data_IF_355724222328
#
_entry.id   IF_355724222328
#
_cell.length_a   1.000
_cell.length_b   1.000
_cell.length_c   1.000
_cell.angle_alpha   90.00
_cell.angle_beta   90.00
_cell.angle_gamma   90.00
#
_symmetry.space_group_name_H-M   'P 1'
#
loop_
_entity.id
_entity.type
_entity.pdbx_description
1 polymer ?
#
# COMPACT_ATOMS: atom_id res chain seq x y z
N UNK A 1 -17.11 -13.45 14.45
CA UNK A 1 -18.44 -12.65 14.29
C UNK A 1 -19.77 -13.15 14.11
N UNK A 2 -19.79 -14.51 13.14
CA UNK A 2 -20.94 -14.99 13.25
C UNK A 2 -21.50 -15.84 14.41
N UNK A 3 -20.66 -16.90 15.03
CA UNK A 3 -21.19 -17.44 16.02
C UNK A 3 -21.52 -16.81 17.30
N UNK A 4 -21.29 -15.16 17.75
CA UNK A 4 -21.69 -14.45 18.89
C UNK A 4 -23.06 -14.06 18.81
N UNK A 5 -23.33 -13.61 16.91
CA UNK A 5 -23.94 -13.46 16.87
C UNK A 5 -25.70 -14.50 17.11
N UNK A 6 -25.18 -15.16 16.64
CA UNK A 6 -25.93 -16.60 17.30
C UNK A 6 -26.16 -17.05 18.55
N UNK A 7 -25.02 -17.01 19.50
CA UNK A 7 -25.02 -17.16 21.11
C UNK A 7 -26.10 -15.89 21.78
N UNK A 8 -25.52 -14.89 20.91
CA UNK A 8 -26.99 -13.63 21.62
C UNK A 8 -28.47 -13.70 21.04
N UNK A 9 -28.46 -14.68 19.83
CA UNK A 9 -29.68 -14.61 19.51
C UNK A 9 -30.60 -15.74 20.14
N UNK A 10 -29.82 -16.65 20.33
CA UNK A 10 -30.31 -17.86 21.62
C UNK A 10 -30.99 -17.53 22.50
N UNK A 11 -29.96 -16.42 23.20
CA UNK A 11 -30.31 -15.71 24.62
C UNK A 11 -31.34 -14.75 24.65
N UNK A 12 -31.80 -14.12 23.58
CA UNK A 12 -32.86 -13.13 23.24
C UNK A 12 -34.19 -13.86 23.51
N UNK A 13 -34.09 -15.09 22.22
CA UNK A 13 -35.13 -15.18 22.05
C UNK A 13 -35.87 -16.68 23.38
N UNK A 14 -34.98 -16.95 24.28
CA UNK A 14 -35.79 -17.74 25.18
C UNK A 14 -36.43 -16.72 26.62
N UNK A 15 -36.14 -15.46 26.74
CA UNK A 15 -37.39 -14.70 27.12
C UNK A 15 -38.06 -13.75 26.77
N UNK A 16 -38.60 -14.42 25.68
CA UNK A 16 -40.17 -13.21 25.13
C UNK A 16 -41.19 -14.03 25.19
N UNK A 17 -42.02 -13.92 24.95
CA UNK A 17 -43.40 -14.76 25.13
C UNK A 17 -43.99 -14.34 23.42
N UNK A 18 -43.22 -14.18 22.43
CA UNK A 18 -43.47 -13.44 20.72
C UNK A 18 -42.99 -14.26 19.94
N UNK A 19 -42.73 -14.88 20.06
CA UNK A 19 -41.74 -16.26 18.58
C UNK A 19 -41.92 -15.58 17.23
N UNK A 20 -43.23 -15.09 17.01
CA UNK A 20 -44.07 -14.73 15.99
C UNK A 20 -43.62 -13.66 14.82
N UNK A 21 -43.57 -12.82 16.08
CA UNK A 21 -43.24 -10.81 15.53
C UNK A 21 -41.70 -11.34 15.34
N UNK A 22 -40.99 -12.02 16.75
CA UNK A 22 -39.34 -11.43 16.61
C UNK A 22 -39.12 -12.85 15.75
N UNK A 23 -39.68 -13.41 15.17
CA UNK A 23 -39.35 -14.11 13.71
C UNK A 23 -39.15 -13.18 12.44
N UNK A 24 -40.78 -12.33 12.40
CA UNK A 24 -40.55 -11.45 11.60
C UNK A 24 -39.94 -10.46 11.62
N UNK A 25 -39.25 -9.68 12.82
CA UNK A 25 -38.04 -8.94 13.09
C UNK A 25 -37.03 -9.61 12.62
N UNK A 26 -36.46 -10.46 12.92
CA UNK A 26 -35.20 -11.60 12.79
C UNK A 26 -35.04 -11.20 11.38
N UNK A 27 -36.44 -11.51 10.01
CA UNK A 27 -36.01 -11.78 8.58
C UNK A 27 -35.98 -10.67 8.18
N UNK A 28 -36.62 -9.56 8.49
CA UNK A 28 -36.52 -8.18 8.51
C UNK A 28 -34.97 -7.63 8.69
N UNK A 29 -33.97 -7.69 9.51
CA UNK A 29 -32.90 -7.33 10.11
C UNK A 29 -31.88 -8.05 8.91
N UNK A 30 -32.61 -9.66 8.73
CA UNK A 30 -31.23 -10.35 8.12
C UNK A 30 -31.24 -9.64 6.30
N UNK A 31 -32.48 -9.07 6.33
CA UNK A 31 -33.04 -8.93 4.77
C UNK A 31 -32.09 -7.50 4.52
N UNK A 32 -32.28 -6.61 5.37
CA UNK A 32 -31.63 -5.21 5.39
C UNK A 32 -30.06 -5.38 5.23
N UNK A 33 -29.80 -6.41 6.28
CA UNK A 33 -28.52 -6.78 6.16
C UNK A 33 -28.01 -7.36 4.69
N UNK A 34 -28.64 -8.23 4.11
CA UNK A 34 -28.64 -8.25 2.94
C UNK A 34 -28.44 -7.31 2.04
N UNK A 35 -29.84 -6.60 2.30
CA UNK A 35 -29.08 -5.23 0.86
C UNK A 35 -28.08 -4.16 1.15
N UNK A 36 -27.72 -4.09 2.93
CA UNK A 36 -26.39 -2.99 3.07
C UNK A 36 -25.33 -3.99 1.94
N UNK A 37 -24.89 -5.47 2.12
CA UNK A 37 -24.16 -5.95 1.74
C UNK A 37 -23.95 -5.75 0.34
N UNK A 38 -25.03 -6.14 -0.53
CA UNK A 38 -25.64 -5.51 -1.86
C UNK A 38 -25.10 -3.95 -2.28
N UNK A 39 -25.65 -3.33 -2.05
CA UNK A 39 -25.37 -1.74 -1.83
C UNK A 39 -24.11 -1.69 -1.88
N UNK A 40 -23.37 -1.91 -0.64
CA UNK A 40 -21.44 -2.41 -0.57
C UNK A 40 -21.29 -2.57 -1.57
N UNK A 41 -21.36 -3.86 -1.94
CA UNK A 41 -21.08 -4.66 -3.39
C UNK A 41 -21.01 -3.63 -4.58
N UNK A 42 -22.66 -3.23 -4.98
CA UNK A 42 -22.69 -2.10 -6.13
C UNK A 42 -21.76 -1.04 -5.89
N UNK A 43 -21.65 -0.67 -5.19
CA UNK A 43 -20.32 1.01 -4.47
C UNK A 43 -19.33 0.25 -5.10
N UNK A 44 -18.73 -0.86 -4.08
CA UNK A 44 -17.60 -1.55 -4.57
C UNK A 44 -17.50 -1.92 -6.07
N UNK A 45 -18.25 -2.56 -6.75
CA UNK A 45 -18.46 -2.54 -7.81
C UNK A 45 -18.29 -1.17 -9.02
N UNK A 46 -18.51 -0.23 -8.40
CA UNK A 46 -18.85 1.49 -9.32
C UNK A 46 -17.19 1.87 -9.28
N UNK A 47 -16.53 0.97 -8.13
CA UNK A 47 -14.82 1.86 -7.90
C UNK A 47 -14.20 0.45 -8.24
N UNK A 48 -14.68 -0.71 -8.71
CA UNK A 48 -13.56 -1.57 -9.50
C UNK A 48 -13.87 -1.63 -10.63
N UNK A 49 -14.56 -0.81 -11.99
CA UNK A 49 -15.15 -1.08 -13.07
C UNK A 49 -14.24 -0.31 -13.54
N UNK A 50 -12.39 0.15 -13.23
CA UNK A 50 -11.99 0.68 -14.44
C UNK A 50 -11.15 -0.49 -15.62
N UNK A 51 -11.38 -1.03 -16.46
CA UNK A 51 -10.64 -1.03 -17.23
C UNK A 51 -9.09 -0.37 -17.95
N UNK A 52 -8.10 -1.12 -17.30
CA UNK A 52 -6.93 -0.62 -18.05
C UNK A 52 -6.53 0.75 -16.61
N UNK A 53 -6.97 0.10 -15.13
CA UNK A 53 -6.50 0.88 -14.11
C UNK A 53 -5.34 0.25 -13.58
N UNK A 54 -4.82 2.11 -13.40
CA UNK A 54 -3.27 1.77 -12.29
C UNK A 54 -3.73 2.26 -11.13
N UNK A 55 -3.21 2.20 -10.14
CA UNK A 55 -3.69 2.93 -8.71
C UNK A 55 -2.61 2.72 -7.89
N UNK A 56 -1.93 3.81 -6.93
CA UNK A 56 -1.38 3.64 -5.82
C UNK A 56 -2.14 3.57 -4.38
N UNK A 57 -2.17 2.36 -3.92
CA UNK A 57 -3.20 3.18 -2.69
C UNK A 57 -2.34 2.64 -1.68
N UNK A 58 -2.31 3.31 -0.37
CA UNK A 58 -2.18 3.17 1.10
C UNK A 58 -3.53 2.44 1.38
N UNK A 59 -2.47 0.92 2.37
CA UNK A 59 -3.43 0.31 2.79
C UNK A 59 -3.29 0.39 4.42
N UNK A 60 -1.79 0.39 4.78
CA UNK A 60 -2.03 0.34 6.34
C UNK A 60 -0.75 1.95 6.11
N UNK A 61 -1.47 2.96 6.83
CA UNK A 61 -0.67 4.24 7.12
C UNK A 61 0.30 4.00 8.21
N UNK A 62 0.24 3.40 8.73
CA UNK A 62 2.13 3.21 10.07
C UNK A 62 1.37 3.80 11.47
N UNK A 63 0.05 4.11 11.83
CA UNK A 63 -0.16 4.34 13.09
C UNK A 63 0.03 2.91 13.74
N UNK A 64 -0.16 3.63 15.05
CA UNK A 64 -0.14 2.45 16.59
C UNK A 64 -1.05 1.31 16.00
N UNK A 65 -0.45 0.03 15.97
CA UNK A 65 -1.14 -0.85 15.67
C UNK A 65 -1.90 -1.10 14.86
N UNK A 66 -0.89 -0.31 12.96
CA UNK A 66 -1.30 -0.59 12.05
C UNK A 66 -0.03 -0.58 11.50
N UNK A 67 0.17 -1.45 10.35
CA UNK A 67 1.40 -1.82 9.40
C UNK A 67 1.74 -0.49 8.83
N UNK A 68 2.68 0.11 8.52
CA UNK A 68 2.73 0.55 7.04
C UNK A 68 2.93 0.22 5.99
N UNK A 69 2.44 0.44 5.07
CA UNK A 69 2.43 -0.37 3.72
C UNK A 69 1.58 -0.04 2.89
N UNK A 70 2.05 -0.18 1.12
CA UNK A 70 1.19 1.02 0.27
C UNK A 70 1.13 -0.72 -1.06
N UNK A 71 0.54 -0.61 -1.91
CA UNK A 71 -0.07 -1.19 -3.11
C UNK A 71 0.35 -0.08 -4.42
N UNK A 72 0.95 -1.11 -5.51
CA UNK A 72 0.72 -0.20 -6.57
C UNK A 72 0.01 -1.62 -7.78
N UNK A 73 -1.11 -1.44 -7.42
CA UNK A 73 -2.26 -2.02 -8.77
C UNK A 73 -2.58 -2.19 -9.88
N UNK A 74 -2.23 -2.77 -10.37
CA UNK A 74 -2.77 -2.54 -12.20
C UNK A 74 -3.78 -3.98 -12.20
N UNK A 75 -4.31 -4.21 -13.68
CA UNK A 75 -5.51 -5.03 -13.88
C UNK A 75 -4.57 -6.51 -13.53
N UNK A 76 -3.35 -6.57 -14.40
CA UNK A 76 -2.85 -7.90 -14.00
C UNK A 76 -1.99 -8.16 -12.85
N UNK A 77 -1.09 -7.69 -12.50
CA UNK A 77 -0.32 -7.74 -11.43
C UNK A 77 -0.37 -6.36 -10.29
N UNK A 78 -0.05 -6.78 -9.22
CA UNK A 78 0.08 -5.98 -7.83
C UNK A 78 1.49 -5.74 -7.14
N UNK A 79 2.01 -5.18 -7.19
CA UNK A 79 3.58 -4.58 -6.44
C UNK A 79 2.72 -4.16 -5.00
N UNK A 80 4.06 -4.74 -3.90
CA UNK A 80 3.01 -4.41 -2.50
C UNK A 80 4.89 -3.91 -2.46
N UNK A 81 4.67 -2.56 -1.43
CA UNK A 81 5.71 -2.24 -0.93
C UNK A 81 5.84 -1.81 0.99
N UNK A 82 6.83 -3.02 1.67
CA UNK A 82 6.78 -3.10 3.09
C UNK A 82 5.12 -4.52 3.28
N UNK A 83 5.94 -4.83 4.28
CA UNK A 83 4.65 -6.20 4.73
C UNK A 83 4.74 -6.88 6.34
N UNK A 84 4.17 -5.54 7.00
CA UNK A 84 4.60 -5.29 8.31
C UNK A 84 3.31 -6.46 9.09
N UNK A 85 3.45 -6.31 10.69
CA UNK A 85 2.60 -7.47 10.97
C UNK A 85 1.20 -7.38 10.71
N UNK A 86 0.11 -7.83 10.55
CA UNK A 86 -0.89 -7.69 10.44
C UNK A 86 -1.91 -7.14 8.67
N UNK A 87 -0.59 -6.73 7.68
CA UNK A 87 -0.84 -6.48 6.30
C UNK A 87 -1.91 -7.64 5.82
N UNK A 88 -1.72 -8.93 5.95
CA UNK A 88 -2.87 -10.04 5.20
C UNK A 88 -4.13 -9.54 5.72
N UNK A 89 -4.36 -9.39 7.17
CA UNK A 89 -5.93 -9.03 7.80
C UNK A 89 -6.24 -7.80 7.21
N UNK A 90 -5.79 -7.06 7.08
CA UNK A 90 -5.93 -5.79 6.89
C UNK A 90 -6.43 -6.11 5.01
N UNK A 91 -5.53 -6.41 4.49
CA UNK A 91 -5.48 -6.79 2.54
C UNK A 91 -7.11 -7.29 3.07
N UNK A 92 -7.16 -8.54 3.69
CA UNK A 92 -8.73 -8.77 3.37
C UNK A 92 -10.00 -8.07 4.02
N UNK A 93 -10.09 -6.89 4.96
CA UNK A 93 -10.43 -6.18 5.42
C UNK A 93 -11.13 -5.62 4.11
N UNK A 94 -9.83 -4.68 3.70
CA UNK A 94 -10.05 -3.64 2.61
C UNK A 94 -10.15 -4.46 0.83
N UNK A 95 -10.32 -5.89 1.25
CA UNK A 95 -10.50 -6.35 -0.23
C UNK A 95 -9.72 -6.67 -1.21
N UNK A 96 -8.47 -6.18 -0.51
CA UNK A 96 -7.22 -6.37 -1.76
C UNK A 96 -6.79 -7.99 -1.72
N UNK A 97 -6.80 -7.98 -3.73
CA UNK A 97 -6.83 -9.27 -4.66
C UNK A 97 -5.12 -9.57 -4.31
N UNK A 98 -4.96 -10.07 -3.17
CA UNK A 98 -3.14 -10.68 -2.84
C UNK A 98 -3.09 -12.33 -3.92
N UNK A 99 -4.07 -12.48 -4.66
CA UNK A 99 -4.03 -13.91 -6.07
C UNK A 99 -3.25 -12.70 -6.97
N UNK A 100 -2.89 -11.76 -7.06
CA UNK A 100 -2.27 -11.16 -8.17
C UNK A 100 -0.88 -10.31 -7.61
N UNK A 101 -0.66 -10.44 -6.52
CA UNK A 101 0.86 -10.26 -5.58
C UNK A 101 1.83 -11.16 -6.52
N UNK A 102 2.49 -10.35 -7.57
CA UNK A 102 3.81 -11.07 -8.12
C UNK A 102 5.02 -10.35 -7.22
N UNK A 103 4.84 -9.22 -7.03
CA UNK A 103 6.70 -8.90 -6.53
C UNK A 103 6.09 -8.03 -5.33
N UNK A 104 6.97 -8.14 -4.05
CA UNK A 104 7.08 -7.55 -2.68
C UNK A 104 8.04 -6.60 -2.57
N UNK A 105 8.59 -5.31 -2.29
CA UNK A 105 9.22 -4.50 -2.34
C UNK A 105 9.98 -4.42 -0.64
N UNK A 106 11.11 -4.99 -0.21
CA UNK A 106 11.28 -4.76 1.60
C UNK A 106 12.50 -3.44 1.32
N UNK A 107 12.01 -2.40 2.28
CA UNK A 107 12.88 -1.28 2.30
C UNK A 107 13.99 -1.56 3.31
N UNK A 108 13.53 -2.14 4.56
CA UNK A 108 14.07 -2.69 5.81
C UNK A 108 14.03 -4.03 6.52
N UNK A 109 15.27 -5.14 6.43
CA UNK A 109 14.59 -6.30 7.22
C UNK A 109 14.45 -6.41 8.76
N UNK A 110 13.55 -4.78 9.00
CA UNK A 110 12.80 -4.75 10.22
C UNK A 110 11.79 -5.38 10.27
N UNK A 111 11.02 -5.98 11.63
CA UNK A 111 10.30 -6.48 12.03
C UNK A 111 8.57 -5.81 11.45
N UNK A 112 8.97 -4.80 12.05
CA UNK A 112 7.82 -3.22 11.24
C UNK A 112 7.89 -3.70 9.68
N UNK A 113 8.40 -3.82 8.94
CA UNK A 113 8.36 -4.44 7.65
C UNK A 113 8.43 -5.97 6.70
N UNK A 114 8.46 -6.57 7.76
CA UNK A 114 8.55 -8.48 7.45
C UNK A 114 7.74 -8.55 7.76
N UNK A 115 7.41 -8.13 9.40
CA UNK A 115 6.93 -9.69 10.30
C UNK A 115 5.30 -10.21 9.70
N UNK A 116 4.62 -9.32 8.35
CA UNK A 116 3.40 -9.92 7.72
C UNK A 116 3.56 -10.88 6.50
N UNK A 117 4.73 -11.21 6.14
CA UNK A 117 5.27 -11.82 5.14
C UNK A 117 4.66 -13.49 5.26
N UNK A 118 5.13 -14.11 6.53
CA UNK A 118 4.62 -15.51 6.90
C UNK A 118 3.03 -15.74 6.24
N UNK A 119 1.96 -14.74 7.14
CA UNK A 119 0.54 -15.08 6.78
C UNK A 119 0.52 -14.57 5.56
N UNK A 120 0.93 -13.02 5.02
CA UNK A 120 0.92 -13.27 3.49
C UNK A 120 1.10 -14.10 2.59
N UNK A 121 1.98 -14.96 2.41
CA UNK A 121 2.28 -15.86 1.76
C UNK A 121 1.36 -17.05 1.63
N UNK A 122 0.81 -17.52 2.84
CA UNK A 122 -0.05 -18.65 3.20
C UNK A 122 -1.35 -18.69 2.10
N UNK A 123 -1.63 -16.99 2.29
CA UNK A 123 -2.16 -16.90 1.84
C UNK A 123 -2.88 -16.54 0.24
N UNK A 124 -1.47 -15.80 0.08
CA UNK A 124 -1.44 -15.71 -1.41
C UNK A 124 -1.23 -17.15 -2.00
N UNK A 125 -0.82 -18.07 -1.54
CA UNK A 125 -0.47 -19.83 -2.19
C UNK A 125 -1.60 -20.05 -1.95
N UNK A 126 -2.78 -20.02 -1.24
CA UNK A 126 -3.97 -20.07 -0.82
C UNK A 126 -5.04 -19.46 -2.27
N UNK A 127 -4.90 -18.49 -1.92
CA UNK A 127 -5.50 -17.58 -3.69
C UNK A 127 -4.60 -17.83 -4.62
N UNK A 128 -4.35 -19.03 -4.88
CA UNK A 128 -3.56 -19.46 -5.93
C UNK A 128 -2.01 -19.08 -6.55
N UNK A 129 -1.73 -18.18 -6.19
CA UNK A 129 -0.23 -17.38 -6.35
C UNK A 129 0.65 -18.37 -6.46
N UNK A 130 1.31 -19.17 -7.19
CA UNK A 130 2.47 -19.80 -7.50
C UNK A 130 3.88 -19.45 -7.60
N UNK A 131 4.00 -17.62 -8.16
CA UNK A 131 5.17 -17.41 -8.14
C UNK A 131 5.43 -16.26 -7.27
N UNK A 132 6.64 -15.61 -6.44
CA UNK A 132 6.59 -14.41 -5.55
C UNK A 132 8.04 -14.07 -5.63
N UNK A 133 8.13 -12.87 -6.39
CA UNK A 133 9.16 -12.25 -5.97
C UNK A 133 9.85 -11.20 -4.95
N UNK A 134 10.82 -11.19 -4.34
CA UNK A 134 10.68 -10.53 -3.06
C UNK A 134 12.12 -9.93 -2.91
N UNK A 135 11.74 -8.38 -3.48
CA UNK A 135 13.07 -7.25 -3.43
C UNK A 135 13.49 -6.76 -2.20
N UNK A 136 14.89 -6.70 -1.54
CA UNK A 136 14.87 -6.61 -0.07
C UNK A 136 16.62 -6.43 -0.13
N UNK A 137 16.91 -6.01 1.15
CA UNK A 137 18.00 -6.05 1.55
C UNK A 137 18.50 -7.41 1.78
N UNK A 138 19.43 -8.04 1.91
CA UNK A 138 20.62 -9.59 1.85
C UNK A 138 19.78 -9.85 3.18
N UNK A 139 19.54 -11.08 3.13
CA UNK A 139 18.94 -11.74 4.46
C UNK A 139 17.51 -11.73 4.97
N UNK A 140 16.86 -11.76 3.83
CA UNK A 140 15.56 -12.23 3.51
C UNK A 140 15.19 -13.62 3.49
N UNK A 141 16.14 -14.50 2.62
CA UNK A 141 16.18 -15.80 2.14
C UNK A 141 15.95 -16.86 3.76
N UNK A 142 16.75 -16.11 5.13
CA UNK A 142 17.07 -16.72 6.02
C UNK A 142 15.90 -16.43 6.54
N UNK A 143 15.39 -15.55 6.71
CA UNK A 143 14.02 -15.69 7.41
C UNK A 143 12.77 -16.30 6.86
N UNK A 144 12.63 -16.43 5.90
CA UNK A 144 11.67 -17.26 4.89
C UNK A 144 12.04 -18.92 4.95
N UNK A 145 13.39 -19.10 4.89
CA UNK A 145 14.10 -20.59 5.46
C UNK A 145 13.27 -20.46 6.80
N UNK A 146 13.57 -20.12 7.88
CA UNK A 146 13.54 -20.09 9.20
C UNK A 146 12.04 -20.53 9.09
N UNK A 147 11.07 -19.70 8.90
CA UNK A 147 9.36 -19.34 8.98
C UNK A 147 8.77 -20.97 8.28
N UNK A 148 9.65 -21.55 7.08
CA UNK A 148 9.48 -22.28 6.29
C UNK A 148 9.26 -23.84 7.41
N UNK A 149 9.89 -23.90 8.47
CA UNK A 149 10.11 -25.15 9.35
C UNK A 149 8.69 -25.17 9.71
N UNK A 150 7.67 -24.42 10.23
CA UNK A 150 6.38 -24.36 10.65
C UNK A 150 5.44 -23.49 9.92
N UNK A 151 5.38 -23.12 8.30
CA UNK A 151 4.49 -23.26 7.09
C UNK A 151 4.66 -23.86 6.22
N UNK A 152 4.13 -24.27 5.58
CA UNK A 152 4.14 -25.38 4.09
C UNK A 152 4.04 -24.28 2.89
N UNK A 153 4.66 -23.99 2.48
CA UNK A 153 4.49 -23.68 0.63
C UNK A 153 4.90 -24.39 -0.33
N UNK A 154 4.02 -25.43 -0.72
CA UNK A 154 4.63 -26.86 -1.68
C UNK A 154 4.57 -26.10 -3.13
N UNK A 155 3.48 -25.15 -3.10
CA UNK A 155 2.93 -24.56 -4.07
C UNK A 155 3.64 -23.09 -4.62
N UNK A 156 3.86 -22.31 -3.81
CA UNK A 156 4.29 -20.95 -4.02
C UNK A 156 6.38 -20.97 -3.95
N UNK A 157 6.45 -20.51 -5.61
CA UNK A 157 7.43 -20.68 -5.48
C UNK A 157 8.59 -18.73 -5.22
N UNK A 158 9.23 -18.92 -4.27
CA UNK A 158 9.66 -17.72 -4.59
C UNK A 158 11.26 -17.37 -4.75
N UNK A 159 11.35 -16.18 -5.37
CA UNK A 159 12.48 -15.53 -6.09
C UNK A 159 13.14 -14.43 -5.12
N UNK A 160 14.51 -14.26 -5.29
CA UNK A 160 15.30 -13.27 -4.68
C UNK A 160 16.24 -12.80 -5.91
N UNK A 161 15.66 -11.36 -6.53
CA UNK A 161 16.53 -11.25 -7.65
C UNK A 161 17.87 -10.42 -6.91
N UNK A 162 18.64 -10.42 -7.29
CA UNK A 162 19.79 -9.34 -6.63
C UNK A 162 19.37 -7.65 -6.97
N UNK A 163 19.70 -7.33 -5.60
CA UNK A 163 19.59 -5.78 -5.51
C UNK A 163 20.48 -5.07 -5.88
N UNK A 164 20.75 -4.33 -7.08
CA UNK A 164 22.09 -4.09 -7.28
C UNK A 164 21.71 -2.22 -8.25
N UNK A 165 22.20 -1.08 -7.51
CA UNK A 165 21.93 0.03 -8.10
C UNK A 165 22.36 0.36 -9.83
N UNK A 166 23.28 -0.30 -10.29
CA UNK A 166 23.20 -0.65 -11.74
C UNK A 166 22.36 -1.55 -12.59
N UNK A 167 21.67 -2.47 -11.99
CA UNK A 167 20.33 -3.42 -12.61
C UNK A 167 19.66 -2.82 -11.83
N UNK A 168 18.34 -2.18 -12.90
CA UNK A 168 17.07 -2.37 -11.99
C UNK A 168 16.29 -3.01 -12.72
N UNK A 169 14.99 -3.64 -11.78
CA UNK A 169 13.78 -4.64 -11.62
C UNK A 169 13.65 -3.89 -13.30
N UNK A 170 12.89 -4.27 -14.23
CA UNK A 170 11.98 -3.82 -14.90
C UNK A 170 10.98 -4.82 -15.28
N UNK A 171 9.82 -4.54 -15.92
CA UNK A 171 9.21 -5.18 -16.31
C UNK A 171 7.96 -4.32 -17.32
N UNK A 172 6.78 -4.85 -17.85
CA UNK A 172 6.58 -4.36 -18.64
C UNK A 172 5.51 -3.02 -17.85
N UNK A 173 4.99 -3.00 -16.58
CA UNK A 173 4.65 -1.88 -16.29
C UNK A 173 5.80 -0.72 -15.65
N UNK A 174 6.54 -0.97 -15.15
CA UNK A 174 7.44 0.04 -14.23
C UNK A 174 9.06 -0.73 -14.76
N UNK A 175 9.71 0.37 -14.17
CA UNK A 175 11.22 0.37 -13.90
C UNK A 175 11.27 0.74 -12.71
N UNK A 176 12.07 -0.16 -11.36
CA UNK A 176 11.96 -0.01 -10.27
C UNK A 176 13.46 0.15 -10.23
N UNK A 177 14.03 1.56 -9.87
CA UNK A 177 16.05 1.35 -9.20
C UNK A 177 15.94 1.48 -7.65
N UNK A 178 16.55 0.51 -7.60
CA UNK A 178 17.42 0.33 -6.34
C UNK A 178 18.02 1.55 -5.61
N UNK A 179 18.50 1.74 -4.32
CA UNK A 179 18.77 2.77 -3.90
C UNK A 179 19.23 2.81 -2.43
N UNK A 180 20.61 2.06 -2.54
CA UNK A 180 21.07 1.11 -1.00
C UNK A 180 21.64 2.46 -0.55
N UNK A 181 21.22 2.42 0.55
CA UNK A 181 21.45 3.68 2.15
C UNK A 181 22.58 2.79 2.81
N UNK A 182 24.04 3.45 3.03
CA UNK A 182 25.12 2.98 3.92
C UNK A 182 24.99 3.64 5.61
N UNK A 183 25.68 3.44 6.73
CA UNK A 183 25.38 4.00 7.51
C UNK A 183 26.66 4.94 7.33
N UNK A 184 26.86 6.03 8.24
CA UNK A 184 27.61 6.90 8.00
C UNK A 184 29.55 6.52 8.68
N UNK A 185 29.32 5.39 9.81
CA UNK A 185 30.24 5.28 10.57
C UNK A 185 31.21 4.23 9.28
N UNK A 186 30.24 3.56 8.63
CA UNK A 186 30.72 2.38 7.45
C UNK A 186 31.79 3.44 6.48
N UNK A 187 31.79 4.42 5.91
CA UNK A 187 32.76 4.75 5.30
C UNK A 187 33.94 4.93 5.61
N UNK A 188 34.00 5.89 7.01
CA UNK A 188 35.38 6.08 7.68
C UNK A 188 36.41 4.77 7.60
N UNK A 189 36.07 3.58 7.55
CA UNK A 189 36.92 2.45 7.71
C UNK A 189 37.42 2.02 6.16
N UNK A 190 37.08 2.38 5.01
CA UNK A 190 37.43 2.58 3.93
C UNK A 190 39.11 3.23 3.38
N UNK A 191 38.94 4.39 3.97
CA UNK A 191 39.84 5.16 3.89
C UNK A 191 40.85 5.48 5.01
N UNK A 192 41.31 4.18 5.49
CA UNK A 192 43.10 4.40 6.42
C UNK A 192 43.66 3.09 5.91
N UNK A 193 43.34 2.28 5.43
CA UNK A 193 44.53 1.07 4.76
C UNK A 193 44.92 1.44 3.79
N UNK A 194 45.58 2.28 3.23
CA UNK A 194 46.92 2.43 2.79
C UNK A 194 47.85 2.80 3.35
N UNK A 195 48.99 1.91 3.48
CA UNK A 195 50.61 2.77 4.16
C UNK A 195 50.58 2.12 5.53
N UNK A 196 51.07 0.96 5.65
CA UNK A 196 52.24 0.48 6.69
C UNK A 196 52.61 -0.75 6.24
N UNK A 197 53.98 -0.63 5.47
CA UNK A 197 55.11 -1.64 4.79
C UNK A 197 56.07 -1.43 5.97
N UNK A 198 56.17 -2.13 7.19
CA UNK A 198 57.62 -2.21 7.85
C UNK A 198 57.94 -3.88 7.55
N UNK A 199 59.24 -3.85 7.31
CA UNK A 199 59.68 -4.58 7.38
C UNK A 199 60.03 -5.42 8.61
N UNK A 200 60.19 -6.36 9.30
CA UNK A 200 61.24 -7.46 10.18
C UNK A 200 59.93 -8.38 10.88
N UNK A 201 61.37 -9.58 10.17
CA UNK A 201 60.72 -11.29 10.39
C UNK A 201 60.81 -11.52 12.11
N UNK A 202 59.46 -12.08 12.39
CA UNK A 202 59.81 -13.22 13.44
C UNK A 202 58.04 -13.66 13.57
N UNK A 203 58.21 -14.87 13.11
CA UNK A 203 56.45 -15.56 13.56
C UNK A 203 56.62 -16.03 15.30
N UNK A 204 56.34 -16.03 15.72
CA UNK A 204 56.14 -16.54 16.87
C UNK A 204 54.36 -17.98 16.63
N UNK A 205 53.93 -18.61 16.76
CA UNK A 205 53.17 -19.97 16.50
C UNK A 205 51.96 -19.76 17.00
N UNK A 206 50.43 -19.94 16.65
CA UNK A 206 49.47 -20.37 17.14
C UNK A 206 48.69 -19.81 17.42
N UNK A 207 47.79 -18.73 17.07
CA UNK A 207 46.49 -18.35 17.76
C UNK A 207 45.81 -18.77 16.51
N UNK A 208 44.95 -20.03 16.18
CA UNK A 208 43.70 -19.59 15.22
C UNK A 208 42.59 -19.08 15.26
N UNK A 209 42.70 -18.10 14.53
CA UNK A 209 41.92 -16.81 14.11
C UNK A 209 40.96 -17.34 12.98
N UNK A 210 40.00 -17.37 13.46
CA UNK A 210 38.48 -17.47 12.72
C UNK A 210 39.08 -15.90 11.49
N UNK A 211 39.12 -15.99 10.71
CA UNK A 211 39.50 -15.14 9.17
C UNK A 211 37.88 -14.84 8.75
N UNK A 212 37.16 -13.79 9.84
CA UNK A 212 35.88 -13.47 9.32
C UNK A 212 36.35 -12.05 8.28
N UNK A 213 36.45 -12.73 7.64
CA UNK A 213 36.44 -12.19 5.82
C UNK A 213 35.71 -10.67 6.42
N UNK A 214 35.75 -9.92 6.55
CA UNK A 214 35.12 -8.34 6.77
C UNK A 214 34.36 -8.27 5.37
N UNK A 215 33.10 -8.50 4.83
CA UNK A 215 32.28 -8.50 3.48
C UNK A 215 31.55 -7.09 4.12
N UNK A 216 32.20 -6.33 2.96
CA UNK A 216 32.13 -4.98 2.59
C UNK A 216 30.57 -4.87 2.72
N UNK A 217 29.96 -4.19 4.23
CA UNK A 217 28.41 -3.92 4.93
C UNK A 217 27.71 -3.59 3.73
N UNK A 218 27.21 -4.75 3.48
CA UNK A 218 25.86 -5.32 2.51
C UNK A 218 24.91 -3.91 3.19
N UNK A 219 24.59 -3.40 1.57
CA UNK A 219 23.15 -2.13 2.45
C UNK A 219 22.11 -2.96 3.11
N UNK A 220 21.92 -2.50 4.07
CA UNK A 220 20.71 -2.76 5.60
C UNK A 220 19.45 -1.94 5.00
N UNK A 221 19.44 -1.25 4.08
CA UNK A 221 18.18 0.08 4.02
C UNK A 221 18.41 0.01 2.21
N UNK A 222 17.02 0.06 1.66
CA UNK A 222 16.99 0.27 0.30
C UNK A 222 15.87 0.88 0.10
N UNK A 223 15.86 2.02 -0.61
CA UNK A 223 14.70 3.16 -1.18
C UNK A 223 14.93 2.62 -3.19
N UNK A 224 13.46 2.91 -3.24
CA UNK A 224 12.57 2.46 -4.35
C UNK A 224 12.68 3.76 -5.57
N UNK A 225 12.97 4.18 -6.33
CA UNK A 225 12.68 5.01 -7.16
C UNK A 225 11.73 4.41 -8.15
N UNK A 226 10.15 4.37 -8.73
CA UNK A 226 9.36 3.39 -9.61
C UNK A 226 9.24 4.36 -10.39
N UNK A 227 9.56 4.12 -11.97
CA UNK A 227 9.16 5.05 -13.12
C UNK A 227 8.14 4.00 -13.94
N UNK A 228 6.99 4.61 -14.00
CA UNK A 228 5.88 3.82 -14.75
C UNK A 228 5.78 4.39 -16.01
N UNK A 229 5.98 3.10 -17.09
CA UNK A 229 6.07 3.10 -18.41
C UNK A 229 4.94 3.92 -18.83
N UNK A 230 4.77 5.15 -19.61
CA UNK A 230 3.33 5.56 -20.24
C UNK A 230 2.77 4.42 -21.03
N UNK A 231 1.22 4.94 -20.96
CA UNK A 231 0.53 4.20 -21.28
C UNK A 231 0.47 4.72 -22.88
N UNK A 232 0.41 3.35 -23.92
CA UNK A 232 0.33 4.00 -25.41
C UNK A 232 -0.78 4.62 -25.81
N UNK A 233 -0.84 5.61 -26.61
CA UNK A 233 -1.52 6.07 -27.15
C UNK A 233 -2.63 5.02 -27.86
N UNK A 234 -3.62 5.68 -27.80
CA UNK A 234 -4.78 4.75 -28.97
C UNK A 234 -4.53 4.94 -30.30
N UNK A 235 -4.59 3.76 -31.22
CA UNK A 235 -4.96 3.74 -32.34
C UNK A 235 -5.83 4.76 -32.81
N UNK A 236 -5.52 5.20 -33.92
CA UNK A 236 -6.47 6.57 -34.69
C UNK A 236 -6.94 5.58 -35.89
N UNK A 237 -8.11 5.13 -35.71
CA UNK A 237 -8.62 4.32 -36.74
C UNK A 237 -8.90 5.07 -38.05
N UNK A 238 -9.43 6.43 -37.90
CA UNK A 238 -9.42 6.92 -39.21
C UNK A 238 -7.81 7.25 -39.99
N UNK A 239 -6.91 6.99 -39.25
CA UNK A 239 -5.60 7.24 -39.87
C UNK A 239 -5.16 5.91 -40.78
N UNK A 240 -5.59 5.05 -39.78
CA UNK A 240 -5.27 3.50 -40.35
C UNK A 240 -5.79 3.54 -41.52
N UNK A 241 -7.33 3.93 -41.39
CA UNK A 241 -8.69 3.61 -42.65
C UNK A 241 -7.66 4.58 -44.14
N UNK A 242 -7.14 6.16 -43.61
CA UNK A 242 -6.36 6.95 -44.96
C UNK A 242 -5.44 6.16 -45.41
N UNK A 243 -4.70 5.61 -44.43
CA UNK A 243 -3.37 4.49 -45.10
C UNK A 243 -3.34 3.22 -45.79
N UNK A 244 -5.03 2.77 -45.92
CA UNK A 244 -5.28 1.37 -46.55
C UNK A 244 -5.17 0.11 -45.65
N UNK A 245 -5.21 0.63 -44.13
CA UNK A 245 -5.10 -0.36 -42.97
C UNK A 245 -6.40 -0.79 -42.82
N UNK A 246 -6.46 -2.47 -42.98
CA UNK A 246 -7.81 -2.83 -42.86
C UNK A 246 -7.79 -3.67 -41.42
N UNK A 247 -9.05 -3.52 -40.72
CA UNK A 247 -9.14 -4.25 -39.53
C UNK A 247 -8.53 -5.58 -39.51
N UNK A 248 -7.41 -5.87 -38.37
CA UNK A 248 -7.21 -7.48 -38.61
C UNK A 248 -5.53 -7.26 -38.01
N UNK A 249 -4.97 -8.54 -37.98
CA UNK A 249 -3.72 -8.86 -37.26
C UNK A 249 -2.51 -7.48 -37.46
N UNK A 250 -2.80 -7.08 -38.32
CA UNK A 250 -1.84 -5.63 -38.43
C UNK A 250 -2.02 -4.60 -37.73
N UNK A 251 -2.92 -4.05 -37.87
CA UNK A 251 -3.85 -3.27 -36.42
C UNK A 251 -3.07 -3.36 -34.92
N UNK A 252 -3.01 -4.84 -34.56
CA UNK A 252 -2.89 -5.10 -33.53
C UNK A 252 -1.38 -5.07 -33.17
N UNK A 253 -0.58 -5.54 -34.27
CA UNK A 253 0.76 -4.72 -34.85
C UNK A 253 1.42 -3.42 -34.45
N UNK A 254 0.57 -2.62 -35.04
CA UNK A 254 0.36 -1.38 -34.59
C UNK A 254 0.24 -0.75 -33.31
N UNK A 255 -0.97 -1.60 -33.02
CA UNK A 255 -1.32 -1.34 -31.24
C UNK A 255 -0.16 -1.81 -30.32
N UNK A 256 0.29 -2.85 -30.44
CA UNK A 256 1.40 -3.15 -29.95
C UNK A 256 2.92 -2.33 -29.93
N UNK A 257 2.56 -1.32 -30.99
CA UNK A 257 4.03 -0.48 -31.26
C UNK A 257 5.39 -1.03 -32.11
N UNK A 258 4.24 -2.31 -33.33
CA UNK A 258 5.47 -2.17 -33.83
C UNK A 258 5.21 -1.63 -35.34
N UNK A 259 6.16 -1.36 -35.68
CA UNK A 259 5.81 -0.91 -37.10
C UNK A 259 5.57 -2.19 -38.42
N UNK A 260 5.18 -1.80 -39.63
CA UNK A 260 4.72 -2.72 -40.21
C UNK A 260 4.96 -2.47 -41.85
N UNK A 261 5.46 -2.91 -42.48
CA UNK A 261 5.52 -3.37 -43.89
C UNK A 261 3.97 -3.41 -44.73
N UNK A 262 3.60 -2.73 -45.25
CA UNK A 262 2.37 -3.21 -46.44
C UNK A 262 3.29 -3.83 -47.64
N UNK A 263 2.04 -4.39 -48.14
CA UNK A 263 2.35 -5.27 -49.48
C UNK A 263 3.41 -4.39 -50.30
N UNK A 264 2.71 -3.09 -50.97
CA UNK A 264 3.35 -2.10 -51.45
C UNK A 264 5.31 -1.68 -51.48
N UNK A 265 5.44 -2.36 -49.73
CA UNK A 265 6.66 -1.87 -49.68
C UNK A 265 6.93 -0.72 -48.73
N UNK A 266 5.69 0.14 -48.80
CA UNK A 266 5.73 1.10 -47.96
C UNK A 266 5.63 0.88 -45.92
N UNK A 267 6.37 1.49 -45.24
CA UNK A 267 6.16 1.24 -43.93
C UNK A 267 5.60 2.41 -43.22
N UNK A 268 4.89 1.54 -42.58
CA UNK A 268 3.94 2.18 -41.25
C UNK A 268 4.51 2.19 -39.66
N UNK A 269 4.54 3.59 -39.28
CA UNK A 269 5.29 3.70 -38.03
C UNK A 269 3.87 3.49 -37.29
N UNK A 270 3.64 3.13 -36.16
CA UNK A 270 2.98 2.96 -34.96
C UNK A 270 2.68 4.32 -34.53
N UNK A 271 3.76 5.07 -34.18
CA UNK A 271 3.38 6.63 -33.80
C UNK A 271 2.78 7.35 -35.12
N UNK A 272 2.94 7.39 -36.18
CA UNK A 272 2.01 8.05 -36.63
C UNK A 272 0.30 7.87 -36.74
N UNK A 273 0.53 6.33 -36.50
CA UNK A 273 -1.10 6.16 -36.53
C UNK A 273 -1.42 5.94 -35.32
N UNK A 274 -1.00 6.52 -34.02
CA UNK A 274 -1.89 6.12 -32.60
C UNK A 274 -1.77 7.94 -32.00
N UNK A 275 -2.45 8.22 -30.75
CA UNK A 275 -2.55 9.12 -30.02
C UNK A 275 -0.89 9.36 -29.60
N UNK A 276 -0.80 10.44 -28.79
CA UNK A 276 0.26 10.40 -27.73
C UNK A 276 0.10 9.80 -26.63
N UNK A 277 1.68 8.90 -26.57
CA UNK A 277 2.24 8.03 -25.54
C UNK A 277 1.32 9.06 -24.30
N UNK A 278 0.95 8.21 -23.09
CA UNK A 278 0.01 9.82 -21.70
C UNK A 278 2.02 9.94 -21.09
N UNK A 279 1.38 10.46 -20.01
CA UNK A 279 3.03 10.90 -19.65
C UNK A 279 3.59 9.70 -18.82
N UNK A 280 4.89 9.83 -18.33
CA UNK A 280 5.74 9.18 -17.83
C UNK A 280 5.69 9.71 -16.05
N UNK A 281 5.18 9.06 -15.28
CA UNK A 281 5.19 9.52 -14.39
C UNK A 281 6.13 8.31 -13.39
N UNK A 282 6.24 9.08 -12.25
CA UNK A 282 7.49 8.57 -11.37
C UNK A 282 7.43 8.41 -9.97
N UNK A 283 7.19 7.64 -9.01
CA UNK A 283 6.53 7.86 -6.98
C UNK A 283 7.64 7.26 -6.83
N UNK A 284 7.95 7.62 -5.46
CA UNK A 284 9.69 7.11 -4.68
C UNK A 284 8.97 6.42 -3.22
N UNK A 285 9.75 5.51 -3.09
CA UNK A 285 9.59 5.16 -1.72
C UNK A 285 10.69 4.68 -0.85
N UNK A 286 10.83 5.57 0.31
CA UNK A 286 11.91 6.34 1.10
C UNK A 286 11.57 5.36 2.86
N UNK A 287 13.04 4.91 3.24
CA UNK A 287 13.21 4.82 4.51
C UNK A 287 14.23 5.47 5.51
N UNK A 288 14.31 5.84 6.12
CA UNK A 288 15.64 6.47 6.81
C UNK A 288 14.98 6.23 8.50
N UNK A 289 15.74 4.63 8.93
CA UNK A 289 15.10 4.38 10.15
C UNK A 289 15.99 5.24 10.95
N UNK A 290 17.35 5.67 11.04
CA UNK A 290 17.81 6.55 12.18
C UNK A 290 18.92 7.70 11.78
N UNK A 291 19.36 8.15 12.18
CA UNK A 291 20.13 9.47 12.38
C UNK A 291 21.57 9.06 11.26
N UNK A 292 21.63 8.09 11.22
CA UNK A 292 23.14 7.52 10.74
C UNK A 292 23.22 7.27 9.28
N UNK A 293 21.86 7.05 8.70
CA UNK A 293 21.62 7.03 7.27
C UNK A 293 21.04 8.15 6.74
N UNK A 294 20.57 9.20 7.07
CA UNK A 294 20.24 10.72 6.56
C UNK A 294 21.73 11.32 4.96
N UNK A 295 22.65 11.26 6.21
CA UNK A 295 23.92 11.69 4.86
C UNK A 295 23.90 11.23 3.94
N UNK A 296 23.89 9.74 3.88
CA UNK A 296 23.74 8.85 2.41
C UNK A 296 22.44 8.78 1.79
N UNK A 297 21.43 9.41 2.45
CA UNK A 297 20.17 9.14 1.48
C UNK A 297 20.05 10.86 1.05
N UNK A 298 20.46 12.10 1.74
CA UNK A 298 20.32 13.46 1.29
C UNK A 298 21.35 13.60 -0.06
N UNK A 299 22.90 13.01 0.21
CA UNK A 299 23.34 13.14 -0.71
C UNK A 299 23.58 12.12 -2.02
N UNK A 300 22.65 11.18 -2.09
CA UNK A 300 22.67 10.25 -2.95
C UNK A 300 22.07 10.63 -4.07
N UNK A 301 23.31 10.06 -5.50
CA UNK A 301 22.82 11.04 -6.86
C UNK A 301 21.78 10.93 -7.46
N UNK A 302 21.35 9.47 -7.01
CA UNK A 302 20.04 8.98 -7.66
C UNK A 302 18.89 9.87 -7.63
N UNK A 303 18.61 10.75 -6.70
CA UNK A 303 17.69 11.73 -6.14
C UNK A 303 17.60 12.63 -6.65
N UNK A 304 19.16 13.36 -7.07
CA UNK A 304 19.45 14.40 -7.61
C UNK A 304 18.54 14.89 -8.76
N UNK A 305 18.40 13.89 -9.62
CA UNK A 305 18.11 14.28 -11.14
C UNK A 305 16.01 14.33 -11.07
N UNK A 306 15.96 13.73 -9.45
CA UNK A 306 14.28 14.73 -9.51
C UNK A 306 13.88 15.68 -8.64
N UNK A 307 15.20 16.49 -8.72
CA UNK A 307 14.88 17.62 -7.46
C UNK A 307 14.84 18.87 -8.64
N UNK A 308 14.33 19.91 -8.22
CA UNK A 308 14.41 20.90 -8.73
C UNK A 308 15.56 21.94 -9.93
N UNK A 309 16.72 21.66 -9.07
CA UNK A 309 18.11 21.97 -9.77
C UNK A 309 18.19 21.09 -10.55
N UNK A 310 17.92 20.07 -11.37
CA UNK A 310 18.05 19.26 -12.36
C UNK A 310 16.85 19.24 -12.97
N UNK A 311 15.98 19.71 -13.35
CA UNK A 311 14.48 19.95 -13.74
C UNK A 311 15.00 20.55 -14.92
N UNK A 312 15.58 20.29 -16.25
CA UNK A 312 15.72 21.00 -17.46
C UNK A 312 14.97 20.69 -18.20
N UNK A 313 14.13 19.45 -17.38
CA UNK A 313 12.94 18.55 -18.39
C UNK A 313 12.27 17.90 -17.17
N UNK A 314 10.78 18.34 -18.14
CA UNK A 314 9.79 18.14 -16.94
C UNK A 314 9.01 17.00 -16.69
N UNK A 315 10.01 16.03 -17.77
CA UNK A 315 9.83 14.57 -17.58
C UNK A 315 10.57 13.51 -16.17
N UNK A 316 10.98 14.34 -15.65
CA UNK A 316 11.58 13.85 -14.40
C UNK A 316 11.23 14.25 -13.52
N UNK A 317 9.90 14.80 -12.91
CA UNK A 317 9.44 15.31 -11.66
C UNK A 317 8.29 13.87 -11.14
N UNK A 318 9.24 13.57 -10.40
CA UNK A 318 8.80 12.58 -9.05
C UNK A 318 6.93 13.36 -8.85
N UNK A 319 5.89 12.76 -8.80
CA UNK A 319 4.95 13.09 -8.69
C UNK A 319 4.57 13.01 -6.99
N UNK A 320 4.86 11.78 -6.15
CA UNK A 320 5.03 11.90 -5.26
C UNK A 320 6.11 10.34 -4.47
N UNK A 321 6.44 11.13 -3.33
CA UNK A 321 7.31 10.67 -2.67
C UNK A 321 6.68 9.98 -0.97
N UNK A 322 7.05 8.69 -1.03
CA UNK A 322 6.12 7.73 -0.02
C UNK A 322 7.43 7.78 1.56
N UNK A 323 7.25 7.96 2.57
CA UNK A 323 7.92 8.33 3.62
C UNK A 323 7.63 7.19 4.58
N UNK A 324 8.31 6.02 4.59
CA UNK A 324 8.29 5.21 5.62
C UNK A 324 9.17 5.63 7.11
N UNK A 325 9.75 6.69 6.83
CA UNK A 325 10.65 7.45 7.89
C UNK A 325 10.39 7.54 9.27
N UNK A 326 10.43 7.16 10.59
CA UNK A 326 9.82 7.54 11.85
C UNK A 326 9.75 9.13 12.07
N UNK A 327 8.68 10.14 12.84
CA UNK A 327 8.46 10.82 13.22
C UNK A 327 9.77 12.10 13.12
N UNK A 328 10.91 10.98 14.03
CA UNK A 328 12.03 11.74 14.40
C UNK A 328 13.25 12.10 13.54
N UNK A 329 13.19 11.22 12.72
CA UNK A 329 13.68 11.48 11.81
C UNK A 329 13.82 12.55 10.36
N UNK A 330 12.44 12.37 10.20
CA UNK A 330 11.15 13.05 9.22
C UNK A 330 11.53 14.84 9.69
N UNK A 331 11.78 14.93 10.46
CA UNK A 331 11.78 16.33 11.68
C UNK A 331 13.17 17.08 11.71
N UNK A 332 14.44 15.87 11.29
CA UNK A 332 16.11 16.63 11.46
C UNK A 332 15.72 17.37 10.21
N UNK A 333 16.65 18.65 10.27
CA UNK A 333 16.92 19.78 9.39
C UNK A 333 16.97 19.51 8.10
N UNK A 334 18.35 18.21 7.85
CA UNK A 334 18.77 18.06 6.35
C UNK A 334 17.75 17.13 6.20
N UNK A 335 16.70 16.52 6.52
CA UNK A 335 15.79 15.66 6.08
C UNK A 335 14.47 16.65 5.35
N UNK A 336 14.03 17.41 6.18
CA UNK A 336 13.55 18.96 6.19
C UNK A 336 13.74 19.44 4.13
N UNK A 337 15.64 19.87 4.74
CA UNK A 337 15.73 20.42 3.66
C UNK A 337 15.95 19.48 2.16
N UNK A 338 16.08 18.31 2.28
CA UNK A 338 15.73 17.57 1.34
C UNK A 338 14.58 17.58 0.57
N UNK A 339 13.29 17.45 1.41
CA UNK A 339 12.20 17.49 1.00
C UNK A 339 12.00 18.47 0.12
N UNK A 340 12.80 19.74 0.41
CA UNK A 340 12.24 21.37 0.00
C UNK A 340 12.97 21.40 -1.02
N UNK A 341 14.08 20.45 -1.69
CA UNK A 341 14.26 20.12 -3.36
C UNK A 341 13.57 19.37 -4.38
N UNK A 342 12.56 19.23 -3.50
CA UNK A 342 11.72 18.51 -5.16
C UNK A 342 10.69 19.49 -5.48
N UNK A 343 10.28 19.76 -6.39
CA UNK A 343 8.88 20.40 -7.05
C UNK A 343 7.80 20.74 -5.72
N UNK A 344 7.34 21.67 -6.27
CA UNK A 344 6.32 21.87 -5.53
C UNK A 344 4.74 21.23 -5.67
N UNK A 345 5.05 20.75 -6.87
CA UNK A 345 4.19 19.65 -7.48
C UNK A 345 4.47 18.02 -6.81
N UNK A 346 5.26 17.92 -6.23
CA UNK A 346 6.10 16.77 -5.30
C UNK A 346 5.22 16.72 -4.44
N UNK A 347 4.13 15.32 -4.59
CA UNK A 347 3.23 15.19 -3.01
C UNK A 347 4.32 14.23 -1.96
N UNK A 348 4.26 14.77 -0.76
CA UNK A 348 5.06 13.63 0.38
C UNK A 348 4.15 13.37 1.38
N UNK A 349 4.20 11.87 0.87
CA UNK A 349 3.24 10.86 1.93
C UNK A 349 3.78 10.10 2.98
N UNK A 350 3.15 10.89 4.54
CA UNK A 350 3.64 9.85 5.07
C UNK A 350 3.36 9.14 5.73
N UNK A 351 4.14 7.67 5.98
CA UNK A 351 3.79 6.40 6.68
C UNK A 351 4.50 6.59 8.17
N UNK A 352 3.77 6.66 9.18
CA UNK A 352 4.86 6.54 10.37
C UNK A 352 3.93 6.08 11.80
N UNK A 353 4.06 6.39 12.80
CA UNK A 353 3.45 5.91 13.98
C UNK A 353 2.66 7.18 14.66
N UNK A 354 2.76 8.31 13.80
CA UNK A 354 2.45 9.45 14.05
C UNK A 354 1.09 9.68 13.77
N UNK A 355 0.65 8.65 12.46
CA UNK A 355 -0.46 9.30 11.65
C UNK A 355 -1.56 8.51 12.53
N UNK A 356 -2.68 9.52 12.38
CA UNK A 356 -4.10 9.08 13.31
C UNK A 356 -4.15 8.00 12.62
N UNK A 357 -4.76 6.90 14.21
CA UNK A 357 -5.16 5.71 14.35
C UNK A 357 -7.14 6.18 13.75
N UNK A 358 -7.64 5.66 12.67
CA UNK A 358 -8.66 4.99 12.31
C UNK A 358 -9.52 3.80 12.47
N UNK A 359 -8.18 3.38 12.90
CA UNK A 359 -8.43 1.67 12.47
C UNK A 359 -8.81 1.21 10.53
N UNK A 360 -9.43 0.09 10.79
CA UNK A 360 -9.43 0.25 8.95
C UNK A 360 -11.19 0.98 9.44
N UNK A 361 -11.15 1.60 7.64
CA UNK A 361 -12.49 2.31 7.32
C UNK A 361 -13.80 1.81 7.55
N UNK A 362 -13.79 0.32 6.88
CA UNK A 362 -14.79 -0.91 6.87
C UNK A 362 -15.25 -1.54 8.63
N UNK A 363 -14.16 -1.40 9.71
CA UNK A 363 -14.73 -1.31 10.51
C UNK A 363 -15.04 0.26 11.38
N UNK A 364 -14.80 0.87 10.98
CA UNK A 364 -15.25 2.21 11.94
C UNK A 364 -16.78 2.49 11.48
N UNK A 365 -16.88 2.05 9.83
CA UNK A 365 -18.49 2.29 9.44
C UNK A 365 -19.33 1.23 9.90
N UNK A 366 -18.80 -0.08 10.32
CA UNK A 366 -19.71 -0.77 10.77
C UNK A 366 -19.99 -0.80 12.20
N UNK A 367 -19.17 0.00 12.76
CA UNK A 367 -18.61 0.59 14.53
C UNK A 367 -19.70 1.68 14.60
N UNK A 368 -19.92 2.24 13.89
CA UNK A 368 -20.63 3.68 14.40
C UNK A 368 -22.44 3.03 14.11
N UNK A 369 -22.42 1.87 12.66
CA UNK A 369 -23.64 1.98 12.86
C UNK A 369 -24.42 1.12 13.68
N UNK A 370 -23.13 0.14 14.54
CA UNK A 370 -23.30 -0.50 16.22
C UNK A 370 -23.83 0.42 17.17
N UNK A 371 -22.97 1.14 17.42
CA UNK A 371 -22.93 2.29 18.30
C UNK A 371 -24.11 3.19 18.53
N UNK A 372 -24.82 3.32 17.34
CA UNK A 372 -25.85 4.34 17.17
C UNK A 372 -27.12 3.15 17.64
N UNK A 373 -26.91 1.72 17.23
CA UNK A 373 -27.72 0.80 17.93
C UNK A 373 -27.84 0.68 19.71
N UNK A 374 -26.84 0.87 19.97
CA UNK A 374 -26.78 0.83 21.17
C UNK A 374 -25.53 1.43 21.80
N UNK A 375 -24.77 2.61 22.36
CA UNK A 375 -23.60 3.00 22.80
C UNK A 375 -22.88 2.23 24.07
N UNK A 376 -23.66 1.72 24.40
CA UNK A 376 -23.11 1.05 26.16
C UNK A 376 -22.52 -0.03 25.47
N UNK A 377 -23.29 -1.01 24.58
CA UNK A 377 -22.96 -2.24 24.23
C UNK A 377 -21.60 -2.18 23.33
N UNK A 378 -22.01 -1.11 22.58
CA UNK A 378 -20.94 -0.75 21.63
C UNK A 378 -19.89 0.37 21.41
N UNK A 379 -19.46 0.68 22.45
CA UNK A 379 -18.67 1.78 22.22
C UNK A 379 -17.50 2.02 21.73
N UNK A 380 -17.54 3.25 21.11
CA UNK A 380 -16.61 3.75 19.50
C UNK A 380 -15.28 3.17 20.35
N UNK A 381 -14.32 2.47 19.81
CA UNK A 381 -13.17 2.26 20.05
C UNK A 381 -12.00 3.29 20.65
N UNK A 382 -12.34 4.54 20.26
CA UNK A 382 -11.51 5.89 21.40
C UNK A 382 -12.08 6.69 20.52
N UNK A 383 -12.15 7.74 21.33
CA UNK A 383 -12.10 9.49 20.61
C UNK A 383 -10.68 9.63 20.56
N UNK A 384 -9.90 9.24 20.93
CA UNK A 384 -8.06 9.69 20.06
C UNK A 384 -7.90 9.49 18.94
N UNK A 385 -8.39 8.50 18.19
CA UNK A 385 -8.42 8.20 16.64
C UNK A 385 -8.81 9.64 16.20
N UNK A 386 -9.81 10.55 16.22
CA UNK A 386 -9.51 11.52 15.50
C UNK A 386 -8.85 12.68 16.24
N UNK A 387 -7.35 12.85 16.52
CA UNK A 387 -6.55 13.47 16.54
C UNK A 387 -6.67 14.05 15.65
N UNK A 388 -6.99 15.20 15.31
CA UNK A 388 -6.98 16.76 14.43
C UNK A 388 -5.42 16.62 13.90
N UNK A 389 -4.68 15.78 12.91
CA UNK A 389 -4.17 15.91 12.30
C UNK A 389 -3.26 17.48 12.59
N UNK A 390 -2.43 17.87 13.01
CA UNK A 390 -1.71 18.74 13.11
C UNK A 390 -1.57 19.79 11.42
N UNK A 391 -2.32 20.46 11.06
CA UNK A 391 -2.22 21.12 10.23
C UNK A 391 -0.73 20.95 9.95
N UNK A 392 -0.70 20.08 8.79
CA UNK A 392 0.52 20.32 7.85
C UNK A 392 0.79 21.35 7.45
N UNK A 393 1.98 22.23 7.63
CA UNK A 393 2.14 23.60 7.26
C UNK A 393 2.22 23.69 6.11
N UNK A 394 2.33 22.77 5.16
CA UNK A 394 2.98 22.73 4.03
C UNK A 394 1.93 21.99 2.93
N UNK A 395 1.33 22.87 1.90
CA UNK A 395 -0.21 22.19 1.00
C UNK A 395 0.84 20.63 0.35
N UNK A 396 1.78 20.49 0.31
CA UNK A 396 2.73 19.51 -0.54
C UNK A 396 2.77 18.16 0.42
N UNK A 397 2.75 18.40 1.75
CA UNK A 397 2.78 17.27 2.60
C UNK A 397 1.79 16.81 3.28
N UNK A 398 1.32 15.57 3.01
CA UNK A 398 0.20 14.80 3.79
C UNK A 398 0.86 13.20 4.26
N UNK A 399 -0.42 13.46 5.44
CA UNK A 399 -0.09 11.83 6.76
C UNK A 399 -0.99 11.08 5.76
N UNK A 400 -0.80 10.04 5.45
CA UNK A 400 -1.28 8.95 5.09
C UNK A 400 -2.35 8.12 5.85
N UNK A 401 -3.43 8.06 5.29
CA UNK A 401 -4.50 7.41 5.66
C UNK A 401 -5.00 5.76 5.22
N UNK A 402 -5.22 5.38 6.11
CA UNK A 402 -5.98 3.59 5.05
C UNK A 402 -6.72 4.18 3.54
N UNK A 403 -6.94 3.15 3.18
CA UNK A 403 -7.08 3.49 1.44
C UNK A 403 -7.32 4.39 0.68
N UNK A 404 -6.19 5.18 1.07
CA UNK A 404 -5.92 6.59 0.54
C UNK A 404 -5.42 6.25 -0.52
N UNK A 405 -5.72 6.58 -2.10
CA UNK A 405 -5.50 5.90 -3.56
C UNK A 405 -5.64 6.96 -4.29
N UNK A 406 -4.20 7.21 -5.27
CA UNK A 406 -3.85 7.76 -6.27
C UNK A 406 -4.30 6.99 -7.29
N UNK A 407 -4.73 7.99 -8.34
CA UNK A 407 -5.46 6.94 -9.45
C UNK A 407 -4.05 7.77 -10.63
N UNK A 408 -3.21 6.72 -11.21
CA UNK A 408 -2.65 6.88 -12.58
C UNK A 408 -3.21 6.23 -13.52
N UNK A 409 -4.25 5.57 -13.88
CA UNK A 409 -5.00 5.49 -15.04
C UNK A 409 -6.53 5.19 -14.84
N UNK A 410 -7.30 5.52 -15.42
CA UNK A 410 -6.96 6.08 -17.21
C UNK A 410 -6.24 7.41 -17.11
N UNK A 411 -6.43 8.73 -15.94
CA UNK A 411 -6.18 9.95 -15.74
C UNK A 411 -5.55 9.50 -14.79
N UNK A 412 -4.45 10.79 -14.66
CA UNK A 412 -3.65 11.20 -13.56
C UNK A 412 -4.34 11.35 -12.54
N UNK A 413 -4.87 11.86 -11.48
CA UNK A 413 -5.32 12.48 -10.01
C UNK A 413 -4.48 12.54 -9.55
N UNK A 414 -3.98 13.88 -8.57
CA UNK A 414 -3.00 14.07 -7.73
C UNK A 414 -4.33 13.73 -6.56
N UNK A 415 -3.71 13.43 -5.26
CA UNK A 415 -4.40 13.52 -3.69
C UNK A 415 -5.15 14.92 -3.51
N UNK A 416 -6.55 15.00 -3.60
CA UNK A 416 -7.08 15.94 -2.96
C UNK A 416 -7.10 16.19 -1.83
N UNK A 417 -7.50 17.41 -1.26
CA UNK A 417 -7.14 17.61 0.26
C UNK A 417 -8.59 16.86 1.15
N UNK A 418 -9.42 16.96 -0.07
CA UNK A 418 -11.10 16.20 0.10
C UNK A 418 -10.97 14.42 0.38
N UNK A 419 -10.04 14.20 -0.74
CA UNK A 419 -10.03 12.57 -0.95
C UNK A 419 -9.24 12.43 1.20
N UNK A 420 -8.98 13.00 2.00
CA UNK A 420 -8.01 12.90 2.99
C UNK A 420 -8.64 12.80 4.31
N UNK A 421 -9.83 13.43 3.96
CA UNK A 421 -10.65 13.86 5.64
C UNK A 421 -11.90 13.83 5.01
N UNK A 422 -12.58 12.21 5.90
CA UNK A 422 -13.68 11.95 5.96
C UNK A 422 -14.01 12.43 7.61
N UNK A 423 -14.30 13.63 8.01
CA UNK A 423 -15.04 13.82 9.31
C UNK A 423 -16.15 12.64 10.08
N UNK A 424 -15.86 12.61 11.04
CA UNK A 424 -16.85 11.53 12.04
C UNK A 424 -17.81 12.00 11.69
N UNK A 425 -18.63 13.19 11.43
CA UNK A 425 -20.12 13.84 10.97
C UNK A 425 -20.20 12.37 9.47
N UNK A 426 -19.77 12.47 8.45
CA UNK A 426 -19.51 12.06 7.65
C UNK A 426 -20.04 10.56 7.87
N UNK A 427 -19.55 10.05 8.78
CA UNK A 427 -19.17 8.33 8.60
C UNK A 427 -21.06 8.84 9.47
N UNK A 428 -21.42 9.26 10.12
CA UNK A 428 -22.54 9.47 10.75
C UNK A 428 -23.57 9.89 9.90
N UNK A 429 -23.42 10.40 9.20
CA UNK A 429 -24.39 10.89 7.48
C UNK A 429 -24.51 10.17 6.79
N UNK A 430 -23.42 9.15 6.90
CA UNK A 430 -23.63 8.18 5.67
C UNK A 430 -24.60 6.80 6.26
N UNK A 431 -24.71 6.52 7.38
CA UNK A 431 -25.49 5.91 8.25
C UNK A 431 -26.78 6.11 8.27
N UNK A 432 -26.94 7.35 8.60
CA UNK A 432 -28.58 7.93 8.50
C UNK A 432 -28.73 8.18 7.09
N UNK A 433 -28.12 7.54 6.12
CA UNK A 433 -28.83 7.56 4.81
C UNK A 433 -29.08 6.22 4.26
N UNK A 434 -29.32 5.24 5.29
CA UNK A 434 -29.94 4.02 5.34
C UNK A 434 -31.55 4.44 5.70
N UNK A 435 -31.82 4.00 3.83
CA UNK A 435 -33.26 3.79 4.39
C UNK A 435 -34.12 3.07 5.52
N UNK A 436 -34.54 3.14 6.14
CA UNK A 436 -35.44 2.11 7.20
C UNK A 436 -34.70 1.98 8.61
N UNK A 437 -33.32 3.00 8.81
CA UNK A 437 -32.30 2.64 9.64
C UNK A 437 -33.02 3.69 10.82
N UNK A 438 -34.01 4.70 10.66
CA UNK A 438 -34.72 5.61 11.65
C UNK A 438 -35.58 4.68 12.13
N UNK A 439 -36.19 3.79 11.57
CA UNK A 439 -37.33 3.17 11.84
C UNK A 439 -36.66 2.23 13.04
N UNK A 440 -35.93 1.57 12.66
CA UNK A 440 -35.09 0.29 13.15
C UNK A 440 -34.78 0.52 14.49
N UNK A 441 -34.21 1.66 14.62
CA UNK A 441 -33.36 2.58 15.47
C UNK A 441 -34.28 2.76 16.78
N UNK A 442 -35.50 3.57 16.37
CA UNK A 442 -36.34 4.12 17.18
C UNK A 442 -37.25 2.38 17.99
N UNK A 443 -37.62 1.25 17.19
CA UNK A 443 -37.89 0.56 17.75
C UNK A 443 -36.49 -0.46 18.63
N UNK A 444 -35.19 -0.59 18.57
CA UNK A 444 -34.43 -0.99 19.28
C UNK A 444 -34.65 -0.22 20.70
N UNK A 445 -34.01 0.91 20.01
CA UNK A 445 -34.05 1.97 21.49
C UNK A 445 -35.49 2.03 22.34
N UNK A 446 -36.84 1.47 22.18
CA UNK A 446 -37.72 1.19 22.77
C UNK A 446 -37.75 -0.23 23.71
N UNK A 447 -37.00 -1.17 22.96
CA UNK A 447 -37.19 -2.41 23.16
C UNK A 447 -36.20 -2.23 24.57
N UNK A 448 -35.17 -1.63 24.56
CA UNK A 448 -33.96 -1.68 25.48
C UNK A 448 -33.74 -1.45 26.40
N UNK A 449 -34.97 0.00 26.40
CA UNK A 449 -35.56 1.07 27.29
C UNK A 449 -36.35 0.23 28.58
N UNK A 450 -37.12 -0.52 27.67
CA UNK A 450 -38.25 -1.28 28.40
C UNK A 450 -37.38 -2.45 29.29
N UNK A 451 -36.47 -3.15 28.39
CA UNK A 451 -35.51 -4.30 29.36
C UNK A 451 -34.78 -3.48 30.50
N UNK A 452 -34.77 -2.26 30.10
CA UNK A 452 -33.93 -1.63 31.42
C UNK A 452 -34.66 -1.34 32.59
N UNK A 453 -36.18 -0.78 32.20
CA UNK A 453 -37.24 -0.85 33.14
C UNK A 453 -37.45 -2.39 34.24
N UNK A 454 -38.01 -3.62 33.43
CA UNK A 454 -38.14 -4.63 33.85
C UNK A 454 -37.03 -4.95 34.34
N UNK A 455 -35.70 -5.31 34.25
CA UNK A 455 -34.03 -5.10 35.06
C UNK A 455 -34.40 -4.53 36.24
N UNK A 456 -34.66 -3.34 36.59
CA UNK A 456 -34.95 -2.29 37.73
C UNK A 456 -36.03 -2.89 38.55
N UNK A 457 -37.36 -2.67 37.85
CA UNK A 457 -37.86 -3.52 38.73
C UNK A 457 -37.90 -5.15 39.38
N UNK A 458 -36.83 -5.72 39.15
CA UNK A 458 -36.87 -7.16 39.49
C UNK A 458 -35.42 -7.29 40.24
N UNK A 459 -35.24 -5.97 40.57
CA UNK A 459 -34.11 -5.72 41.33
C UNK A 459 -34.34 -4.79 42.58
N UNK A 460 -35.35 -4.16 42.63
CA UNK A 460 -36.35 -3.32 43.68
C UNK A 460 -37.39 -4.36 44.53
#
# INVERSE_FOLDING_TARGET
MFQLTKYFYKYFVRNTHTQTELKKKSKNITELYKRLIMKQKKQLKLLTTFNNSAKLQVVGSGAPGIPAFMFFTTDQVHYLFNCGEGTQRLCQEHRCKLSKIDHIFITNLSWRNVGGLPGLMLTAQDNGTTNLCIHSPEGIENLVHTVQSFINLPRLKITYPSVNESEPFKDHMMTVRYVPLTKNTEKNVSDENEYDTNENGKRPANSVKNGEKKIKGTPKIICYICEIHPKRGKLLIDKCLQLGIENGPIRNLLKSGKNVTKEDGSVVYSKDVSAPDGPKLTFMVVECPDEEYIDSLVNHPAFLKHQQQALAEENHIAFSVFHFTPEKILNDQRYQNWIEKFSSQTQHVILNDENSCMGSEAVHKNQYLLHMLHPEIFPLLSKDCFRKDKETQKDSIYRARAIQVFKIRPDFTPLTNNDIYQAEESYIEEVLKIDELENTLKEVLVVAYRAKLEIQVAFS
#
